data_IF_534232741025
#
_entry.id   IF_534232741025
#
_cell.length_a   1.000
_cell.length_b   1.000
_cell.length_c   1.000
_cell.angle_alpha   90.00
_cell.angle_beta   90.00
_cell.angle_gamma   90.00
#
_symmetry.space_group_name_H-M   'P 1'
#
loop_
_entity.id
_entity.type
_entity.pdbx_description
1 polymer ?
#
# COMPACT_ATOMS: atom_id res chain seq x y z
N UNK A 1 13.91 18.11 -12.87
CA UNK A 1 14.63 17.64 -13.16
C UNK A 1 15.38 16.25 -12.16
N UNK A 2 14.87 15.08 -12.33
CA UNK A 2 15.47 14.22 -11.15
C UNK A 2 16.83 13.95 -11.15
N UNK A 3 17.20 14.54 -9.45
CA UNK A 3 18.61 15.08 -9.38
C UNK A 3 19.38 13.25 -9.33
N UNK A 4 20.54 13.23 -9.88
CA UNK A 4 21.27 12.01 -9.96
C UNK A 4 21.50 11.46 -8.94
N UNK A 5 21.67 10.44 -8.44
CA UNK A 5 21.82 9.43 -7.44
C UNK A 5 21.16 7.97 -7.48
N UNK A 6 22.01 7.12 -7.55
CA UNK A 6 21.01 5.65 -8.01
C UNK A 6 21.04 5.22 -6.86
N UNK A 7 19.63 4.93 -6.38
CA UNK A 7 18.99 3.40 -5.45
C UNK A 7 17.44 3.61 -6.31
N UNK A 8 17.88 2.34 -7.35
CA UNK A 8 16.57 2.22 -8.11
C UNK A 8 16.00 1.32 -7.01
N UNK A 9 14.71 1.53 -6.97
CA UNK A 9 13.71 0.58 -6.18
C UNK A 9 14.02 -0.78 -6.67
N UNK A 10 14.59 -1.77 -5.79
CA UNK A 10 15.21 -3.02 -5.94
C UNK A 10 14.19 -4.23 -6.10
N UNK A 11 13.06 -3.59 -6.50
CA UNK A 11 11.80 -4.56 -6.79
C UNK A 11 10.99 -4.51 -5.64
N UNK A 12 9.42 -5.44 -5.81
CA UNK A 12 8.61 -5.20 -4.81
C UNK A 12 8.69 -6.05 -3.87
N UNK A 13 9.92 -6.15 -3.72
CA UNK A 13 10.04 -7.32 -2.59
C UNK A 13 10.39 -6.33 -1.36
N UNK A 14 11.15 -4.72 -1.61
CA UNK A 14 10.98 -3.70 -0.99
C UNK A 14 9.81 -3.00 -0.20
N UNK A 15 9.21 -2.98 -1.64
CA UNK A 15 8.00 -1.89 -1.21
C UNK A 15 6.73 -2.74 -2.28
N UNK A 16 5.65 -1.82 -1.65
CA UNK A 16 4.27 -2.57 -2.31
C UNK A 16 4.27 -1.99 -3.63
N UNK A 17 5.09 -0.98 -4.59
CA UNK A 17 4.63 -0.25 -5.20
C UNK A 17 6.20 0.06 -6.03
N UNK A 18 5.71 0.58 -7.29
CA UNK A 18 7.13 0.84 -8.33
C UNK A 18 7.73 1.95 -7.99
N UNK A 19 7.07 2.91 -7.37
CA UNK A 19 7.82 4.17 -6.76
C UNK A 19 8.08 3.79 -5.42
N UNK A 20 9.65 4.78 -5.39
CA UNK A 20 9.78 4.66 -3.99
C UNK A 20 9.24 5.34 -3.44
N UNK A 21 8.81 5.12 -1.70
CA UNK A 21 7.96 5.82 -0.75
C UNK A 21 9.27 6.88 -0.26
N UNK A 22 8.55 8.20 -0.23
CA UNK A 22 9.69 9.41 0.75
C UNK A 22 10.71 9.03 1.36
N UNK A 23 10.24 7.96 2.52
CA UNK A 23 11.11 7.67 3.70
C UNK A 23 11.94 7.48 3.22
N UNK A 24 12.69 6.25 1.87
CA UNK A 24 13.38 5.85 1.52
C UNK A 24 15.19 6.63 0.80
N UNK A 25 14.30 7.96 0.95
CA UNK A 25 15.61 9.37 0.99
C UNK A 25 15.73 9.48 1.87
N UNK A 26 15.62 9.00 3.48
CA UNK A 26 16.41 9.47 4.54
C UNK A 26 16.62 8.33 5.07
N UNK A 27 16.49 7.06 4.76
CA UNK A 27 16.27 5.42 5.45
C UNK A 27 16.75 4.71 3.82
N UNK A 28 17.84 4.55 3.11
CA UNK A 28 17.70 4.00 2.24
C UNK A 28 17.12 2.32 2.10
N UNK A 29 16.93 1.35 1.10
CA UNK A 29 17.14 0.03 1.00
C UNK A 29 18.09 -0.61 1.68
N UNK A 30 19.76 0.03 1.21
CA UNK A 30 20.52 -0.66 1.87
C UNK A 30 21.26 -0.38 3.72
N UNK A 31 20.62 0.35 4.62
CA UNK A 31 20.41 0.14 5.74
C UNK A 31 19.04 -0.06 6.67
N UNK A 32 18.37 -0.90 5.81
CA UNK A 32 17.09 -2.00 6.55
C UNK A 32 17.94 -2.84 6.90
N UNK A 33 17.33 -3.42 7.84
CA UNK A 33 17.80 -4.67 8.78
C UNK A 33 17.39 -6.12 7.60
N UNK A 34 18.55 -7.21 7.71
CA UNK A 34 18.75 -8.27 6.94
C UNK A 34 18.02 -9.03 7.53
N UNK A 35 17.35 -10.57 7.20
CA UNK A 35 17.35 -11.42 7.52
C UNK A 35 17.15 -12.36 6.70
N UNK A 36 17.17 -13.73 7.33
CA UNK A 36 17.35 -14.96 6.30
C UNK A 36 16.10 -15.03 5.70
N UNK A 37 15.89 -16.26 4.95
CA UNK A 37 14.64 -16.85 4.26
C UNK A 37 14.91 -18.26 5.32
N UNK A 38 13.43 -18.63 5.71
CA UNK A 38 13.58 -20.10 6.74
C UNK A 38 13.61 -20.82 6.10
N UNK A 39 14.36 -21.87 6.10
CA UNK A 39 15.41 -22.94 5.23
C UNK A 39 15.19 -24.36 6.02
N UNK A 40 14.82 -24.64 7.52
CA UNK A 40 14.74 -25.84 8.52
C UNK A 40 13.41 -25.33 9.18
N UNK A 41 13.29 -26.53 9.63
CA UNK A 41 12.08 -26.51 10.71
C UNK A 41 11.85 -26.22 11.34
N UNK A 42 11.08 -25.19 12.74
CA UNK A 42 11.43 -24.25 13.65
C UNK A 42 10.02 -24.97 14.61
N UNK A 43 10.13 -24.76 15.59
CA UNK A 43 9.48 -25.07 16.84
C UNK A 43 10.01 -23.63 18.02
N UNK A 44 8.84 -22.47 18.61
CA UNK A 44 8.44 -21.95 18.84
C UNK A 44 7.51 -21.28 19.72
N UNK A 45 7.36 -20.44 20.88
CA UNK A 45 6.09 -20.06 21.54
C UNK A 45 5.25 -19.61 20.55
N UNK A 46 5.61 -18.43 19.94
CA UNK A 46 4.22 -17.85 19.44
C UNK A 46 5.40 -17.41 17.90
N UNK A 47 3.88 -17.64 16.85
CA UNK A 47 4.59 -17.03 15.62
C UNK A 47 3.69 -16.15 14.65
N UNK A 48 4.55 -14.83 14.45
CA UNK A 48 3.58 -14.17 13.93
C UNK A 48 3.69 -13.82 12.84
N UNK A 49 2.77 -13.65 11.50
CA UNK A 49 3.14 -13.70 10.54
C UNK A 49 2.75 -11.83 9.43
N UNK A 50 3.47 -11.04 9.38
CA UNK A 50 3.51 -10.13 8.78
C UNK A 50 4.69 -9.05 9.49
N UNK A 51 5.34 -8.51 9.36
CA UNK A 51 6.64 -7.34 9.85
C UNK A 51 6.26 -5.93 9.60
N UNK A 52 5.01 -5.62 9.43
CA UNK A 52 4.57 -4.79 9.07
C UNK A 52 4.23 -3.95 11.15
N UNK A 53 3.89 -2.96 11.24
CA UNK A 53 4.08 -2.17 12.56
C UNK A 53 3.54 -2.74 13.68
N UNK A 54 2.01 -3.20 13.04
CA UNK A 54 1.05 -4.48 13.90
C UNK A 54 1.73 -5.49 14.78
N UNK A 55 2.81 -6.45 13.88
CA UNK A 55 3.60 -7.61 14.20
C UNK A 55 4.76 -7.45 14.90
N UNK A 56 5.33 -5.63 14.14
CA UNK A 56 7.06 -5.92 14.82
C UNK A 56 6.35 -5.04 16.26
N UNK A 57 5.40 -4.51 16.52
CA UNK A 57 5.09 -3.89 17.64
C UNK A 57 4.15 -5.13 18.71
N UNK A 58 3.48 -6.14 18.12
CA UNK A 58 3.08 -7.40 18.83
C UNK A 58 4.50 -7.75 19.52
N UNK A 59 5.64 -8.45 18.64
CA UNK A 59 6.73 -9.21 18.65
C UNK A 59 7.45 -8.23 20.00
N UNK A 60 7.26 -6.71 19.86
CA UNK A 60 8.05 -5.91 20.92
C UNK A 60 7.59 -6.87 22.60
N UNK A 61 6.22 -6.19 22.58
CA UNK A 61 5.12 -6.48 23.72
C UNK A 61 5.75 -8.01 24.29
N UNK A 62 5.36 -9.12 23.31
CA UNK A 62 5.81 -10.31 23.57
C UNK A 62 7.16 -10.76 24.06
N UNK A 63 8.28 -10.34 23.56
CA UNK A 63 9.34 -10.74 24.07
C UNK A 63 9.82 -9.83 25.17
N UNK A 64 9.14 -8.42 25.22
CA UNK A 64 9.47 -7.83 26.50
C UNK A 64 8.14 -8.68 27.95
N UNK A 65 7.71 -9.41 27.82
CA UNK A 65 7.21 -10.22 28.69
C UNK A 65 7.79 -11.99 28.38
N UNK A 66 8.57 -12.06 28.10
CA UNK A 66 10.14 -13.44 28.30
C UNK A 66 9.03 -13.87 26.96
N UNK A 67 8.42 -14.07 26.25
CA UNK A 67 7.65 -15.07 25.32
C UNK A 67 8.41 -15.64 24.03
N UNK A 68 9.31 -16.38 23.39
CA UNK A 68 9.69 -16.64 22.44
C UNK A 68 9.30 -16.69 21.23
N UNK A 69 9.67 -15.69 20.33
CA UNK A 69 8.93 -15.65 19.02
C UNK A 69 9.52 -15.69 17.74
N UNK A 70 8.57 -15.81 16.57
CA UNK A 70 9.18 -15.57 15.50
C UNK A 70 8.36 -15.20 14.38
N UNK A 71 8.84 -13.98 14.03
CA UNK A 71 8.59 -12.88 13.11
C UNK A 71 8.78 -13.29 11.66
N UNK A 72 7.66 -13.70 10.89
CA UNK A 72 7.66 -14.29 9.49
C UNK A 72 7.41 -12.93 8.81
N UNK A 73 8.11 -12.68 7.52
CA UNK A 73 7.37 -12.04 6.49
C UNK A 73 7.64 -12.17 5.06
N UNK A 74 6.86 -12.14 4.36
CA UNK A 74 7.00 -12.88 2.75
C UNK A 74 7.88 -11.96 1.93
N UNK A 75 8.44 -10.78 1.97
CA UNK A 75 8.97 -10.05 1.91
C UNK A 75 9.86 -8.85 2.37
N UNK A 76 10.85 -8.43 2.29
CA UNK A 76 11.45 -7.16 3.18
C UNK A 76 10.45 -6.97 4.29
N UNK A 77 10.95 -6.85 5.45
CA UNK A 77 10.31 -6.00 6.40
C UNK A 77 9.77 -4.94 6.24
N UNK A 78 8.44 -4.15 6.49
CA UNK A 78 8.15 -3.07 6.61
C UNK A 78 7.76 -2.87 4.80
N UNK A 79 7.83 -3.70 4.00
CA UNK A 79 7.47 -3.77 2.69
C UNK A 79 5.85 -3.15 2.38
N UNK A 80 5.05 -3.45 3.16
CA UNK A 80 3.62 -3.34 3.03
C UNK A 80 3.46 -1.66 3.21
N UNK A 81 1.77 -1.44 3.62
CA UNK A 81 1.75 0.04 3.98
C UNK A 81 2.30 0.65 5.07
N UNK A 82 3.17 0.30 6.04
CA UNK A 82 3.63 1.07 7.33
C UNK A 82 5.08 1.34 6.60
N UNK A 83 5.53 0.95 5.69
CA UNK A 83 6.48 1.63 4.87
C UNK A 83 5.82 2.30 3.64
N UNK A 84 4.65 2.65 3.48
CA UNK A 84 4.18 3.86 2.42
C UNK A 84 3.09 5.00 3.27
N UNK A 85 3.06 4.62 4.22
CA UNK A 85 1.91 5.83 5.11
C UNK A 85 2.55 7.38 4.81
N UNK A 86 2.16 8.35 5.46
CA UNK A 86 2.49 9.84 5.33
C UNK A 86 3.21 9.67 7.01
N UNK A 87 3.56 8.87 8.08
CA UNK A 87 4.08 8.99 8.90
C UNK A 87 3.47 9.68 10.09
N UNK A 88 2.05 10.07 10.02
CA UNK A 88 1.48 11.02 10.93
C UNK A 88 0.97 10.06 11.74
N UNK A 89 1.41 11.00 12.87
CA UNK A 89 0.91 10.34 14.50
C UNK A 89 -0.22 11.32 14.87
N UNK A 90 -1.37 11.09 15.39
CA UNK A 90 -2.83 11.80 15.81
C UNK A 90 -3.76 10.70 16.01
N UNK A 91 -4.89 11.62 16.81
CA UNK A 91 -5.97 10.87 17.26
C UNK A 91 -7.16 11.18 16.29
N UNK A 92 -6.81 11.58 15.58
CA UNK A 92 -7.77 12.05 14.25
C UNK A 92 -8.47 10.87 13.17
N UNK A 93 -7.28 9.92 13.43
CA UNK A 93 -7.61 8.69 12.05
C UNK A 93 -8.95 7.81 12.25
N UNK A 94 -8.99 7.87 13.87
CA UNK A 94 -9.96 6.69 14.43
C UNK A 94 -11.27 7.66 14.80
N UNK A 95 -11.55 8.47 14.76
CA UNK A 95 -13.07 9.81 14.36
C UNK A 95 -14.01 9.26 13.40
N UNK A 96 -15.17 8.56 13.70
CA UNK A 96 -16.07 8.80 12.98
C UNK A 96 -16.56 10.14 12.09
N UNK A 97 -15.75 10.05 11.14
CA UNK A 97 -15.66 11.62 10.19
C UNK A 97 -17.17 11.60 9.75
N UNK A 98 -18.28 10.41 9.62
CA UNK A 98 -19.52 10.43 9.35
C UNK A 98 -20.12 11.04 10.24
N UNK A 99 -20.30 11.23 11.36
CA UNK A 99 -20.60 12.05 12.19
C UNK A 99 -20.59 13.64 12.27
N UNK A 100 -19.73 13.86 11.63
CA UNK A 100 -19.08 15.56 11.76
C UNK A 100 -20.09 16.08 10.10
N UNK A 101 -19.92 14.89 8.97
CA UNK A 101 -20.54 15.46 7.83
C UNK A 101 -22.09 15.91 7.87
N UNK A 102 -22.72 15.22 8.84
CA UNK A 102 -24.04 16.14 9.05
C UNK A 102 -24.85 17.46 9.36
N UNK A 103 -23.38 17.82 9.50
CA UNK A 103 -23.53 19.80 9.71
C UNK A 103 -23.38 20.36 9.28
N UNK A 104 -24.21 21.87 8.51
CA UNK A 104 -23.76 22.18 7.37
C UNK A 104 -22.00 22.28 6.73
N UNK A 105 -21.72 21.95 5.21
CA UNK A 105 -20.86 21.50 4.87
C UNK A 105 -19.55 23.00 4.61
N UNK A 106 -19.75 23.79 5.18
CA UNK A 106 -19.07 24.96 4.95
C UNK A 106 -18.55 25.81 6.59
N UNK A 107 -19.01 25.26 7.64
CA UNK A 107 -18.82 25.63 8.93
C UNK A 107 -17.45 25.07 9.47
N UNK A 108 -16.82 25.40 9.13
CA UNK A 108 -15.27 25.64 9.73
C UNK A 108 -15.01 25.29 11.42
N UNK A 109 -16.16 25.85 12.00
CA UNK A 109 -15.75 26.09 13.48
C UNK A 109 -17.08 25.01 14.02
N UNK A 110 -17.95 24.28 13.43
CA UNK A 110 -18.37 22.99 13.67
C UNK A 110 -17.73 22.09 14.01
N UNK A 111 -16.72 21.76 12.80
CA UNK A 111 -16.22 20.86 12.54
C UNK A 111 -15.16 21.27 13.44
N UNK A 112 -14.15 22.25 14.25
CA UNK A 112 -13.36 22.52 15.35
C UNK A 112 -13.90 22.12 16.47
N UNK A 113 -15.05 22.60 16.66
CA UNK A 113 -16.15 22.25 17.66
C UNK A 113 -16.27 20.54 17.79
N UNK A 114 -16.78 19.67 16.94
CA UNK A 114 -16.58 18.65 16.42
C UNK A 114 -15.49 17.98 17.36
N UNK A 115 -14.50 18.05 16.58
CA UNK A 115 -12.74 18.00 16.62
C UNK A 115 -12.72 17.84 18.81
N UNK A 116 -13.13 19.29 18.65
CA UNK A 116 -12.56 19.63 20.36
C UNK A 116 -13.27 18.68 21.44
N UNK A 117 -14.42 18.39 20.74
CA UNK A 117 -15.51 17.40 21.41
C UNK A 117 -14.91 15.76 21.93
N UNK A 118 -14.65 15.31 20.71
CA UNK A 118 -14.37 14.49 20.72
C UNK A 118 -12.70 14.09 21.35
N UNK A 119 -11.51 14.89 20.84
CA UNK A 119 -10.39 14.76 21.61
C UNK A 119 -10.11 15.03 23.13
N UNK A 120 -11.01 15.99 23.52
CA UNK A 120 -11.15 16.27 24.71
C UNK A 120 -10.64 17.41 25.53
N UNK A 121 -10.47 17.76 26.69
CA UNK A 121 -10.11 19.05 26.93
C UNK A 121 -8.63 19.35 27.02
N UNK A 122 -8.23 18.76 26.66
CA UNK A 122 -6.29 19.23 26.37
C UNK A 122 -5.90 19.75 25.19
N UNK A 123 -6.91 19.84 24.37
CA UNK A 123 -6.74 19.62 22.53
C UNK A 123 -7.17 20.56 21.64
N UNK A 124 -6.49 21.57 21.55
CA UNK A 124 -7.38 22.65 20.54
C UNK A 124 -6.88 22.22 19.21
N UNK A 125 -7.71 22.26 18.61
CA UNK A 125 -7.89 22.72 16.82
C UNK A 125 -7.80 23.91 16.93
N UNK A 126 -7.34 24.88 15.65
CA UNK A 126 -6.98 26.16 15.80
C UNK A 126 -7.40 26.27 14.27
N UNK A 127 -8.42 27.49 13.69
CA UNK A 127 -8.55 27.71 12.60
C UNK A 127 -7.48 28.33 12.08
N UNK A 128 -7.11 27.78 10.28
CA UNK A 128 -6.10 28.64 10.22
C UNK A 128 -6.60 29.62 8.77
N UNK A 129 -6.36 30.81 9.42
CA UNK A 129 -7.26 32.05 8.12
C UNK A 129 -6.43 32.30 6.81
N UNK A 130 -5.40 31.66 6.41
CA UNK A 130 -4.37 31.34 5.34
C UNK A 130 -3.25 30.63 5.88
N UNK A 131 -3.43 29.15 4.95
CA UNK A 131 -2.56 28.16 4.84
C UNK A 131 -1.92 28.38 3.50
N UNK A 132 -0.67 28.72 3.08
CA UNK A 132 0.19 28.76 1.54
C UNK A 132 -0.07 27.80 0.54
N UNK A 133 -0.87 26.48 1.25
CA UNK A 133 -1.26 25.17 0.21
C UNK A 133 -2.41 25.26 -0.13
N UNK A 134 -3.49 26.05 0.59
CA UNK A 134 -4.99 25.94 0.18
C UNK A 134 -5.33 27.16 0.53
N UNK A 135 -6.06 27.82 -0.67
CA UNK A 135 -7.28 28.80 -0.36
C UNK A 135 -8.59 28.65 0.58
N UNK A 136 -8.83 27.23 0.64
CA UNK A 136 -10.00 26.51 1.78
C UNK A 136 -9.48 27.04 3.35
N UNK A 137 -10.66 27.03 3.93
CA UNK A 137 -10.57 27.00 5.75
C UNK A 137 -10.20 25.89 6.24
N UNK A 138 -8.94 25.39 6.75
CA UNK A 138 -8.16 24.59 7.15
C UNK A 138 -8.34 25.32 9.25
N UNK A 139 -7.69 24.04 9.57
CA UNK A 139 -7.36 24.13 10.75
C UNK A 139 -5.93 23.40 11.15
N UNK A 140 -5.34 23.94 12.11
CA UNK A 140 -4.19 23.47 12.78
C UNK A 140 -4.45 22.05 13.57
N UNK A 141 -4.06 21.02 13.78
CA UNK A 141 -3.70 20.25 15.15
C UNK A 141 -2.68 20.16 15.94
N UNK A 142 -2.91 20.33 17.23
CA UNK A 142 -1.69 20.76 18.17
C UNK A 142 -1.20 19.58 18.81
N UNK A 143 -1.86 18.37 18.93
CA UNK A 143 -1.08 17.39 19.63
C UNK A 143 -0.45 16.29 18.34
N UNK A 144 0.05 16.04 17.36
CA UNK A 144 0.77 15.52 16.54
C UNK A 144 2.05 15.76 15.99
N UNK A 145 2.29 14.53 15.77
CA UNK A 145 3.88 14.40 15.26
C UNK A 145 3.82 13.61 13.79
N UNK A 146 4.91 14.29 13.26
CA UNK A 146 5.16 13.15 12.04
C UNK A 146 6.07 12.32 12.45
N UNK A 147 6.60 10.51 12.37
CA UNK A 147 7.15 10.11 12.27
C UNK A 147 7.67 9.22 11.36
N UNK A 148 9.34 8.98 10.99
CA UNK A 148 9.85 8.23 10.06
C UNK A 148 9.21 6.83 10.40
N UNK A 149 8.65 6.29 9.90
CA UNK A 149 7.70 4.91 10.01
C UNK A 149 8.94 3.57 10.15
N UNK A 150 9.65 3.82 8.84
CA UNK A 150 10.36 2.38 8.97
C UNK A 150 11.49 2.48 9.59
N UNK A 151 12.38 3.74 10.29
CA UNK A 151 13.31 4.26 10.76
C UNK A 151 12.92 3.36 12.19
N UNK A 152 11.87 3.61 12.83
CA UNK A 152 11.03 3.33 13.74
C UNK A 152 11.13 1.86 13.97
N UNK A 153 10.50 1.62 13.25
CA UNK A 153 10.33 -0.65 13.38
C UNK A 153 11.58 -0.80 12.78
N UNK A 154 12.40 -0.06 12.62
CA UNK A 154 13.70 -1.01 11.84
C UNK A 154 14.32 -0.76 12.96
N UNK A 155 14.72 0.22 14.12
CA UNK A 155 14.86 0.40 15.22
C UNK A 155 14.51 -0.77 16.13
N UNK A 156 13.31 -0.67 16.50
CA UNK A 156 12.68 -1.66 17.27
C UNK A 156 13.29 -3.61 16.73
N UNK A 157 13.09 -3.61 15.52
CA UNK A 157 13.95 -5.01 15.04
C UNK A 157 15.18 -5.04 15.55
N UNK A 158 15.84 -4.16 15.21
CA UNK A 158 17.63 -4.26 15.84
C UNK A 158 17.50 -4.52 17.03
N UNK A 159 16.70 -3.67 17.56
CA UNK A 159 16.62 -3.68 19.77
C UNK A 159 16.20 -5.03 20.31
N UNK A 160 15.24 -6.05 19.05
CA UNK A 160 15.01 -7.18 19.68
C UNK A 160 16.22 -8.33 18.85
N UNK A 161 16.98 -7.89 18.15
CA UNK A 161 17.91 -8.69 17.35
C UNK A 161 19.14 -8.81 18.43
N UNK A 162 19.40 -7.66 18.70
CA UNK A 162 20.70 -7.72 19.51
C UNK A 162 20.71 -7.51 20.83
N UNK A 163 19.36 -7.37 21.60
CA UNK A 163 19.49 -7.50 23.28
C UNK A 163 18.46 -8.56 23.15
N UNK A 164 17.66 -9.09 22.61
CA UNK A 164 16.77 -10.38 22.74
C UNK A 164 17.07 -11.65 21.95
N UNK A 165 18.22 -12.16 21.60
CA UNK A 165 18.36 -12.87 19.99
C UNK A 165 18.12 -14.40 20.46
N UNK A 166 17.99 -14.69 22.08
CA UNK A 166 17.61 -15.84 22.65
C UNK A 166 16.08 -16.70 22.76
N UNK A 167 15.22 -14.76 22.46
CA UNK A 167 13.58 -14.80 22.17
C UNK A 167 12.90 -14.25 20.69
N UNK A 168 13.72 -13.80 20.41
CA UNK A 168 13.40 -13.49 18.91
C UNK A 168 14.12 -13.86 17.80
N UNK A 169 13.51 -14.30 16.80
CA UNK A 169 13.79 -14.75 15.32
C UNK A 169 13.30 -13.59 14.18
N UNK A 170 13.19 -13.25 13.37
CA UNK A 170 12.60 -12.90 12.30
C UNK A 170 13.35 -13.68 10.93
N UNK A 171 12.33 -13.68 9.73
CA UNK A 171 12.71 -14.63 8.78
C UNK A 171 11.82 -13.98 7.30
N UNK A 172 12.37 -12.78 6.74
CA UNK A 172 12.20 -12.78 5.32
C UNK A 172 11.57 -13.34 3.87
N UNK A 173 11.32 -13.15 3.36
CA UNK A 173 11.15 -14.02 2.08
C UNK A 173 10.34 -15.29 2.46
N UNK A 174 9.30 -15.11 3.39
CA UNK A 174 9.00 -16.50 4.19
C UNK A 174 7.47 -16.53 4.32
N UNK A 175 6.67 -16.50 3.18
CA UNK A 175 5.40 -16.20 2.97
C UNK A 175 4.61 -17.67 3.57
N UNK A 176 3.86 -17.16 4.66
CA UNK A 176 2.59 -17.97 5.09
C UNK A 176 1.69 -18.26 4.48
N UNK A 177 1.28 -19.49 4.37
CA UNK A 177 0.44 -20.19 2.62
C UNK A 177 -0.99 -20.50 3.55
N UNK A 178 -0.55 -21.30 4.63
CA UNK A 178 -1.53 -21.98 5.71
C UNK A 178 -1.55 -22.34 6.97
N UNK A 179 -2.32 -22.63 7.85
CA UNK A 179 -2.55 -23.26 8.82
C UNK A 179 -3.47 -23.96 9.25
N UNK A 180 -2.82 -25.03 10.12
CA UNK A 180 -3.55 -25.87 11.24
C UNK A 180 -3.28 -25.89 12.65
N UNK A 181 -4.45 -25.37 12.86
CA UNK A 181 -4.78 -25.44 14.50
C UNK A 181 -5.01 -27.26 15.40
N UNK A 182 -4.73 -27.28 16.22
CA UNK A 182 -5.08 -28.62 16.84
C UNK A 182 -5.38 -28.61 18.20
N UNK A 183 -5.93 -26.94 18.82
CA UNK A 183 -5.94 -27.07 20.26
C UNK A 183 -4.96 -27.29 21.50
N UNK A 184 -3.50 -27.49 20.99
CA UNK A 184 -2.52 -27.74 21.71
C UNK A 184 -1.70 -26.97 21.26
N UNK A 185 -1.41 -26.24 19.44
CA UNK A 185 -0.85 -25.96 18.66
C UNK A 185 -1.49 -25.17 17.72
N UNK A 186 -0.51 -25.16 16.87
CA UNK A 186 -0.66 -24.82 14.97
C UNK A 186 0.82 -24.89 14.47
N UNK A 187 0.31 -25.56 13.55
CA UNK A 187 1.34 -25.53 12.49
C UNK A 187 1.45 -24.78 10.94
N UNK A 188 2.11 -24.35 10.68
CA UNK A 188 2.17 -22.94 10.03
C UNK A 188 3.11 -24.06 8.84
N UNK A 189 2.22 -23.97 7.22
CA UNK A 189 2.78 -24.00 6.29
C UNK A 189 3.37 -22.75 5.74
N UNK A 190 4.43 -22.79 5.06
CA UNK A 190 5.14 -21.93 4.55
C UNK A 190 5.48 -21.99 2.50
N UNK A 191 5.96 -20.87 2.20
CA UNK A 191 5.48 -21.01 0.61
C UNK A 191 7.02 -21.58 0.12
N UNK A 192 7.22 -22.75 -0.79
CA UNK A 192 8.76 -23.60 -1.13
C UNK A 192 8.92 -24.49 0.48
N UNK A 193 7.80 -26.05 0.13
CA UNK A 193 7.85 -27.10 0.56
C UNK A 193 8.69 -27.49 2.02
N UNK A 194 10.04 -27.30 1.78
CA UNK A 194 10.93 -27.87 2.71
C UNK A 194 10.94 -27.80 4.12
N UNK A 195 10.22 -26.54 4.89
CA UNK A 195 10.09 -26.37 5.84
C UNK A 195 8.69 -26.03 6.58
N UNK A 196 8.35 -26.42 7.89
CA UNK A 196 7.26 -26.38 8.93
C UNK A 196 7.48 -25.54 9.63
N UNK A 197 6.47 -24.57 10.62
CA UNK A 197 6.45 -24.75 12.03
C UNK A 197 5.51 -24.62 13.12
N UNK A 198 6.36 -25.33 14.01
CA UNK A 198 4.91 -25.53 15.50
C UNK A 198 5.24 -24.56 16.20
N UNK A 199 4.03 -23.62 16.76
CA UNK A 199 3.97 -22.65 17.46
C UNK A 199 2.52 -23.26 18.53
N UNK A 200 2.86 -22.56 19.91
CA UNK A 200 1.49 -22.89 20.31
C UNK A 200 0.62 -21.81 19.91
N UNK A 201 0.95 -20.53 19.70
CA UNK A 201 0.38 -19.25 19.26
C UNK A 201 0.74 -19.09 17.86
N UNK A 202 -0.58 -18.73 17.36
CA UNK A 202 -0.22 -17.92 15.76
C UNK A 202 -1.12 -16.41 15.72
N UNK A 203 -0.56 -15.43 15.50
CA UNK A 203 -1.16 -14.27 15.57
C UNK A 203 -0.75 -13.89 13.72
N UNK A 204 -1.54 -13.34 13.33
CA UNK A 204 -2.44 -12.89 11.68
C UNK A 204 -2.17 -11.42 11.66
N UNK A 205 -1.10 -10.85 11.14
CA UNK A 205 -0.77 -9.24 11.36
C UNK A 205 -0.08 -8.79 9.89
N UNK A 206 -0.83 -9.50 8.73
CA UNK A 206 -1.06 -9.72 7.08
C UNK A 206 -1.83 -8.42 6.86
N UNK A 207 -2.69 -7.56 7.59
CA UNK A 207 -3.57 -6.86 7.19
C UNK A 207 -4.54 -8.26 6.68
N UNK A 208 -4.54 -8.92 5.61
CA UNK A 208 -5.70 -9.26 5.17
C UNK A 208 -5.52 -10.83 5.66
N UNK A 209 -6.06 -11.42 6.40
CA UNK A 209 -6.12 -13.02 7.26
C UNK A 209 -6.24 -14.22 6.07
N UNK A 210 -5.41 -15.02 6.16
CA UNK A 210 -5.47 -16.09 5.38
C UNK A 210 -6.35 -16.93 5.97
N UNK A 211 -7.52 -17.45 4.45
CA UNK A 211 -8.76 -18.25 4.44
C UNK A 211 -9.98 -17.70 5.16
N UNK A 212 -10.25 -16.08 5.67
CA UNK A 212 -11.01 -15.73 6.62
C UNK A 212 -12.07 -15.20 5.24
N UNK A 213 -12.91 -15.87 4.50
CA UNK A 213 -13.43 -15.45 3.37
C UNK A 213 -14.90 -14.59 3.61
N UNK A 214 -15.05 -14.56 4.77
CA UNK A 214 -16.34 -13.79 5.00
C UNK A 214 -15.54 -12.44 5.79
N UNK A 215 -14.45 -12.57 6.44
CA UNK A 215 -13.76 -11.35 6.50
C UNK A 215 -13.39 -10.48 5.10
N UNK A 216 -12.67 -11.21 4.66
CA UNK A 216 -12.31 -10.03 3.10
C UNK A 216 -13.15 -9.96 2.51
N UNK A 217 -14.78 -10.16 2.59
CA UNK A 217 -16.23 -10.02 1.97
C UNK A 217 -16.56 -8.85 2.26
N UNK A 218 -16.36 -8.73 3.88
CA UNK A 218 -16.29 -7.45 4.64
C UNK A 218 -15.64 -6.26 4.76
N UNK A 219 -14.74 -6.19 4.16
CA UNK A 219 -14.08 -5.38 4.14
C UNK A 219 -13.60 -4.97 2.45
N UNK A 220 -13.41 -3.53 2.77
CA UNK A 220 -13.29 -3.11 1.35
C UNK A 220 -11.87 -2.39 1.58
N UNK A 221 -11.43 -2.35 0.51
CA UNK A 221 -9.83 -2.46 -0.22
C UNK A 221 -9.91 -0.81 -0.80
N UNK A 222 -8.80 0.66 -0.33
CA UNK A 222 -8.99 1.61 -0.91
C UNK A 222 -7.43 1.87 -0.67
N UNK A 223 -7.33 2.31 -2.01
CA UNK A 223 -6.29 2.83 -2.09
C UNK A 223 -6.30 4.29 -1.97
N UNK A 224 -4.62 4.81 -1.37
CA UNK A 224 -4.59 6.18 -1.17
C UNK A 224 -3.40 6.67 -1.71
N UNK A 225 -2.96 7.51 -2.14
CA UNK A 225 -1.76 8.36 -2.61
C UNK A 225 -1.43 9.14 -1.66
N UNK A 226 0.24 9.17 -1.58
CA UNK A 226 1.30 10.19 -0.80
C UNK A 226 2.01 10.85 -2.24
N UNK A 227 1.98 12.28 -1.88
CA UNK A 227 2.65 12.68 -3.20
C UNK A 227 4.06 13.67 -1.98
N UNK A 228 5.24 13.46 -2.22
CA UNK A 228 6.27 13.64 -1.33
C UNK A 228 7.18 14.91 -2.31
N UNK A 229 6.88 16.47 -2.67
CA UNK A 229 8.29 17.17 -3.32
C UNK A 229 8.94 18.10 -1.81
N UNK A 230 9.83 18.31 -2.67
CA UNK A 230 11.16 18.87 -2.14
C UNK A 230 10.94 20.40 -2.19
N UNK A 231 11.18 20.75 -0.35
CA UNK A 231 10.53 22.65 -0.84
C UNK A 231 12.03 22.97 -0.22
N UNK A 232 12.22 24.38 0.41
CA UNK A 232 12.65 25.37 1.11
C UNK A 232 12.34 24.91 2.65
N UNK A 233 13.35 24.89 3.72
CA UNK A 233 13.28 24.65 4.80
C UNK A 233 12.61 25.87 5.48
N UNK A 234 12.76 27.06 4.72
CA UNK A 234 12.13 28.54 5.42
C UNK A 234 10.45 28.59 4.92
N UNK A 235 10.18 27.42 3.65
CA UNK A 235 8.94 27.58 3.31
C UNK A 235 8.13 26.05 4.11
N UNK A 236 9.02 25.74 5.05
CA UNK A 236 8.18 24.56 5.70
C UNK A 236 6.91 24.79 6.36
N UNK A 237 5.51 23.90 6.45
CA UNK A 237 4.67 23.83 7.33
C UNK A 237 5.08 23.92 8.53
N UNK A 238 4.98 24.67 9.53
CA UNK A 238 5.78 24.58 10.76
C UNK A 238 4.84 23.06 11.83
N UNK A 239 3.58 23.19 11.23
CA UNK A 239 2.29 21.84 11.93
C UNK A 239 2.20 21.21 10.63
N UNK A 240 1.51 20.06 11.36
CA UNK A 240 0.57 19.13 10.19
C UNK A 240 -0.97 20.09 9.84
N UNK A 241 -1.11 20.18 9.08
CA UNK A 241 -1.90 21.21 8.38
C UNK A 241 -2.71 20.12 7.53
N UNK A 242 -4.30 20.24 8.34
CA UNK A 242 -5.40 19.26 7.80
C UNK A 242 -6.44 20.31 7.16
N UNK A 243 -7.06 19.89 5.85
CA UNK A 243 -7.97 21.04 4.99
C UNK A 243 -9.48 19.56 5.07
N UNK A 244 -10.45 20.78 4.97
CA UNK A 244 -11.69 19.91 4.26
C UNK A 244 -12.21 20.34 2.95
N UNK A 245 -12.39 19.36 2.21
CA UNK A 245 -12.72 19.71 1.30
C UNK A 245 -14.08 18.81 0.92
N UNK A 246 -15.31 19.07 0.31
CA UNK A 246 -16.60 18.65 0.12
C UNK A 246 -17.11 18.04 -0.15
N UNK A 247 -15.95 16.63 -0.23
CA UNK A 247 -16.09 15.40 -0.85
C UNK A 247 -14.61 14.75 0.34
N UNK A 248 -13.81 14.96 0.49
CA UNK A 248 -12.77 14.59 1.27
C UNK A 248 -11.76 15.45 2.04
N UNK A 249 -11.34 14.79 3.50
CA UNK A 249 -10.25 16.32 3.51
C UNK A 249 -8.83 15.80 3.07
N UNK A 250 -7.97 16.89 3.27
CA UNK A 250 -5.92 16.54 2.85
C UNK A 250 -5.25 16.83 4.77
N UNK A 251 -4.49 15.96 4.08
CA UNK A 251 -3.24 16.25 5.39
C UNK A 251 -2.28 16.49 4.74
N UNK A 252 -1.38 17.80 4.87
CA UNK A 252 -0.16 18.21 4.57
C UNK A 252 1.16 18.17 5.95
N UNK A 253 1.97 17.61 5.80
CA UNK A 253 3.01 17.37 6.52
C UNK A 253 4.34 17.36 6.17
N UNK A 254 5.71 17.23 7.06
CA UNK A 254 6.64 17.73 6.47
C UNK A 254 7.61 16.37 7.23
N UNK A 255 8.63 16.16 6.26
CA UNK A 255 9.82 14.84 6.57
C UNK A 255 10.90 15.47 6.30
N UNK A 256 12.04 15.08 6.95
CA UNK A 256 13.53 15.38 7.11
C UNK A 256 14.12 14.71 5.10
N UNK A 257 14.80 16.11 5.18
CA UNK A 257 15.57 15.88 3.89
C UNK A 257 16.75 16.00 4.10
N UNK A 258 17.95 15.19 3.01
CA UNK A 258 19.81 14.86 3.76
C UNK A 258 19.70 15.96 3.70
N UNK A 259 19.58 17.60 2.64
CA UNK A 259 20.15 18.55 2.57
C UNK A 259 19.37 19.34 3.56
N UNK A 260 19.89 19.69 4.41
CA UNK A 260 19.75 20.77 5.76
C UNK A 260 19.04 21.72 5.73
N UNK A 261 18.83 22.28 4.41
CA UNK A 261 17.88 23.13 3.68
C UNK A 261 16.80 23.43 3.48
N UNK A 262 16.87 21.90 3.34
CA UNK A 262 15.23 21.30 2.79
C UNK A 262 14.48 20.54 3.62
N UNK A 263 13.31 20.42 2.79
CA UNK A 263 12.24 19.05 3.19
C UNK A 263 11.23 18.80 2.65
N UNK A 264 11.30 17.10 2.52
CA UNK A 264 10.13 16.72 1.70
C UNK A 264 8.70 17.61 2.75
N UNK A 265 7.78 18.15 1.55
CA UNK A 265 6.46 18.46 2.02
C UNK A 265 5.48 16.72 1.84
N UNK A 266 5.22 16.21 2.51
CA UNK A 266 4.18 15.56 2.08
C UNK A 266 2.58 15.41 2.30
N UNK A 267 2.15 15.46 0.84
CA UNK A 267 0.38 15.74 0.48
C UNK A 267 -0.17 14.53 1.06
N UNK A 268 -1.06 14.09 1.48
CA UNK A 268 -2.14 13.08 1.50
C UNK A 268 -3.32 13.62 1.15
N UNK A 269 -4.29 13.10 0.42
CA UNK A 269 -5.18 13.29 -0.38
C UNK A 269 -5.40 14.32 -1.59
N UNK A 270 -6.06 13.96 -2.62
CA UNK A 270 -6.09 14.73 -4.05
C UNK A 270 -7.03 15.54 -3.95
N UNK A 271 -7.63 16.90 -3.14
CA UNK A 271 -8.59 17.36 -2.62
C UNK A 271 -8.24 19.01 -3.51
N UNK A 272 -6.92 19.32 -3.21
CA UNK A 272 -6.71 20.54 -3.92
C UNK A 272 -6.91 20.62 -5.36
N UNK A 273 -6.62 19.45 -6.14
CA UNK A 273 -6.81 19.13 -7.95
C UNK A 273 -8.24 19.19 -7.80
N UNK A 274 -8.71 18.36 -7.28
CA UNK A 274 -10.55 18.11 -7.16
C UNK A 274 -11.19 19.46 -7.11
N UNK A 275 -10.60 20.28 -6.12
CA UNK A 275 -11.55 21.75 -5.33
C UNK A 275 -11.22 22.47 -7.09
N UNK A 276 -10.03 22.83 -7.38
CA UNK A 276 -9.56 23.90 -7.96
C UNK A 276 -10.06 23.64 -9.84
N UNK A 277 -10.24 22.01 -9.90
CA UNK A 277 -11.41 21.75 -11.03
C UNK A 277 -12.95 21.83 -11.21
N UNK A 278 -13.18 21.55 -9.92
CA UNK A 278 -14.61 21.76 -9.81
C UNK A 278 -14.98 23.67 -9.54
N UNK A 279 -13.70 24.52 -9.42
CA UNK A 279 -14.09 25.80 -9.35
C UNK A 279 -13.58 26.27 -10.37
N UNK A 280 -12.72 26.00 -11.23
CA UNK A 280 -12.49 26.66 -12.25
C UNK A 280 -10.67 27.13 -12.31
N UNK A 281 -10.16 26.95 -11.02
CA UNK A 281 -8.94 28.04 -10.65
C UNK A 281 -7.78 27.01 -11.55
N UNK A 282 -7.01 27.88 -12.54
CA UNK A 282 -5.91 27.22 -12.63
C UNK A 282 -4.53 26.19 -11.93
N UNK A 283 -4.43 25.07 -11.78
CA UNK A 283 -3.98 24.54 -10.89
C UNK A 283 -2.70 23.76 -11.30
N UNK A 284 -1.19 24.18 -11.50
CA UNK A 284 0.16 23.75 -11.57
C UNK A 284 0.20 22.13 -11.61
N UNK A 285 -0.57 21.37 -11.06
CA UNK A 285 -0.13 19.68 -10.84
C UNK A 285 -1.41 19.30 -11.31
N UNK A 286 -2.36 19.65 -12.22
CA UNK A 286 -3.90 19.25 -12.87
C UNK A 286 -3.33 18.48 -13.82
N UNK A 287 -2.26 19.23 -14.23
CA UNK A 287 -2.16 17.94 -15.48
C UNK A 287 -1.64 16.56 -14.87
N UNK A 288 -0.74 16.63 -13.74
CA UNK A 288 0.31 15.16 -13.38
C UNK A 288 -1.36 14.50 -12.62
N UNK A 289 -2.43 15.01 -12.01
CA UNK A 289 -3.66 14.30 -11.09
C UNK A 289 -4.58 14.06 -12.05
N UNK A 290 -4.81 14.63 -13.31
CA UNK A 290 -6.29 15.08 -14.18
C UNK A 290 -6.77 13.38 -13.95
N UNK A 291 -7.88 12.86 -13.77
CA UNK A 291 -8.67 11.63 -14.21
C UNK A 291 -9.17 11.24 -15.08
N UNK A 292 -9.34 12.29 -16.41
CA UNK A 292 -9.47 12.84 -17.97
C UNK A 292 -8.00 12.83 -18.44
N UNK A 293 -7.31 12.48 -17.99
CA UNK A 293 -5.94 12.16 -19.05
C UNK A 293 -6.10 10.92 -19.33
N UNK A 294 -6.36 10.60 -20.60
CA UNK A 294 -6.78 9.57 -21.58
C UNK A 294 -5.66 9.60 -22.32
N UNK A 295 -4.81 8.49 -22.61
CA UNK A 295 -4.58 7.92 -23.81
C UNK A 295 -5.85 7.82 -24.68
N UNK A 296 -6.20 8.62 -25.98
CA UNK A 296 -7.49 8.66 -26.46
C UNK A 296 -8.41 7.53 -26.46
N UNK A 297 -8.96 7.53 -25.81
CA UNK A 297 -10.60 7.31 -26.17
C UNK A 297 -11.48 7.56 -25.27
N UNK A 298 -12.69 8.43 -25.59
CA UNK A 298 -14.11 9.48 -25.25
C UNK A 298 -15.07 8.48 -24.53
N UNK A 299 -15.44 8.35 -23.38
CA UNK A 299 -17.12 9.24 -23.15
C UNK A 299 -16.90 9.08 -21.94
N UNK A 300 -18.07 9.77 -20.94
CA UNK A 300 -18.49 10.04 -19.94
C UNK A 300 -19.96 10.22 -20.13
N UNK A 301 -20.98 10.26 -19.57
CA UNK A 301 -21.58 11.05 -18.06
C UNK A 301 -23.10 10.16 -17.62
N UNK A 302 -22.84 10.32 -16.13
CA UNK A 302 -24.24 10.58 -15.27
C UNK A 302 -24.29 8.91 -14.07
N UNK A 303 -24.82 9.32 -13.11
CA UNK A 303 -25.82 9.22 -11.88
C UNK A 303 -25.28 8.10 -11.50
N UNK A 304 -24.77 8.13 -10.11
CA UNK A 304 -24.00 7.07 -8.96
C UNK A 304 -25.43 7.07 -7.85
N UNK A 305 -26.19 6.38 -8.23
CA UNK A 305 -26.56 5.55 -6.98
C UNK A 305 -27.15 3.97 -7.15
N UNK A 306 -26.69 3.37 -6.05
CA UNK A 306 -26.86 1.86 -5.24
C UNK A 306 -27.43 0.80 -6.24
N UNK A 307 -26.53 0.76 -7.24
CA UNK A 307 -25.98 -0.82 -8.04
C UNK A 307 -25.35 -1.74 -8.00
N UNK A 308 -25.66 -2.83 -7.40
CA UNK A 308 -25.16 -4.27 -7.09
C UNK A 308 -23.26 -4.16 -7.56
N UNK A 309 -22.73 -5.13 -6.59
CA UNK A 309 -21.33 -5.83 -6.33
C UNK A 309 -21.51 -6.23 -8.07
N UNK A 310 -22.35 -7.18 -8.26
CA UNK A 310 -22.89 -7.66 -9.68
C UNK A 310 -22.45 -6.55 -11.21
N UNK A 311 -22.96 -5.79 -10.80
CA UNK A 311 -23.34 -4.76 -12.06
C UNK A 311 -21.64 -4.23 -12.15
N UNK A 312 -20.92 -3.96 -10.56
CA UNK A 312 -19.36 -3.68 -11.02
C UNK A 312 -18.76 -4.57 -11.66
N UNK A 313 -18.88 -6.05 -10.91
CA UNK A 313 -18.27 -7.04 -11.92
C UNK A 313 -19.00 -7.20 -13.18
N UNK A 314 -19.81 -7.00 -13.64
CA UNK A 314 -20.22 -7.07 -14.94
C UNK A 314 -19.62 -5.84 -16.34
N UNK A 315 -19.59 -4.46 -15.12
CA UNK A 315 -19.06 -3.50 -15.88
C UNK A 315 -17.59 -3.45 -16.05
N UNK A 316 -16.97 -4.27 -15.01
CA UNK A 316 -15.05 -4.39 -14.88
C UNK A 316 -15.24 -5.59 -16.03
N UNK A 317 -16.08 -6.15 -16.54
CA UNK A 317 -15.82 -6.92 -17.41
C UNK A 317 -16.23 -6.70 -18.74
N UNK A 318 -16.78 -5.22 -19.35
CA UNK A 318 -17.26 -5.00 -20.46
C UNK A 318 -16.39 -4.14 -20.76
N UNK A 319 -15.76 -3.22 -19.91
CA UNK A 319 -15.35 -1.41 -20.54
C UNK A 319 -14.00 -1.19 -20.49
N UNK A 320 -13.01 -2.91 -20.41
CA UNK A 320 -11.59 -2.87 -20.18
C UNK A 320 -10.90 -3.04 -20.99
N UNK A 321 -11.63 -3.86 -22.20
CA UNK A 321 -10.76 -4.34 -22.59
C UNK A 321 -10.15 -4.09 -23.95
N UNK A 322 -9.48 -2.92 -23.86
CA UNK A 322 -9.21 -2.19 -25.03
C UNK A 322 -7.63 -2.82 -25.33
N UNK A 323 -8.12 -3.71 -25.99
CA UNK A 323 -6.89 -5.06 -27.02
C UNK A 323 -7.05 -3.96 -28.51
N UNK A 324 -5.58 -3.38 -27.99
CA UNK A 324 -4.50 -3.19 -29.09
C UNK A 324 -3.85 -4.53 -29.52
N UNK A 325 -3.53 -4.58 -30.20
CA UNK A 325 -2.63 -6.19 -30.54
C UNK A 325 -1.18 -6.19 -29.62
N UNK A 326 -0.97 -7.11 -29.16
CA UNK A 326 0.38 -7.57 -28.69
C UNK A 326 1.68 -7.22 -29.00
N UNK A 327 1.44 -7.09 -30.40
CA UNK A 327 2.59 -6.03 -31.08
C UNK A 327 2.73 -4.55 -30.69
N UNK A 328 1.77 -3.65 -30.85
CA UNK A 328 1.36 -2.16 -30.62
C UNK A 328 1.59 -2.35 -29.09
N UNK A 329 1.12 -3.03 -28.44
CA UNK A 329 1.61 -2.63 -26.57
C UNK A 329 3.02 -1.82 -26.52
N UNK A 330 3.36 -0.73 -26.16
CA UNK A 330 4.50 0.07 -25.63
C UNK A 330 5.39 -0.99 -24.95
N UNK A 331 6.84 -0.31 -25.26
CA UNK A 331 7.87 -0.74 -23.78
C UNK A 331 7.28 -0.02 -22.60
N UNK A 332 7.95 -0.83 -21.64
CA UNK A 332 7.35 -0.52 -19.88
C UNK A 332 5.61 -0.71 -19.52
N UNK A 333 4.95 -1.62 -20.43
CA UNK A 333 3.19 -1.16 -20.52
C UNK A 333 3.01 -2.31 -20.16
N UNK A 334 1.60 -2.55 -19.61
CA UNK A 334 0.64 -3.89 -19.88
C UNK A 334 -0.78 -3.73 -19.86
N UNK A 335 -1.49 -5.03 -20.50
CA UNK A 335 -2.59 -4.72 -20.63
C UNK A 335 -3.27 -6.33 -20.20
N UNK A 336 -4.88 -6.25 -19.85
CA UNK A 336 -5.29 -7.53 -19.85
C UNK A 336 -6.06 -7.99 -20.95
N UNK A 337 -6.10 -8.86 -21.83
CA UNK A 337 -7.11 -9.19 -23.15
C UNK A 337 -7.99 -10.34 -22.82
N UNK A 338 -8.93 -9.78 -22.60
CA UNK A 338 -10.51 -10.50 -22.92
C UNK A 338 -10.62 -11.77 -23.30
N UNK A 339 -11.41 -12.57 -22.52
CA UNK A 339 -11.38 -14.23 -23.28
C UNK A 339 -11.92 -14.39 -24.38
N UNK A 340 -12.74 -13.63 -25.21
CA UNK A 340 -13.14 -13.44 -26.43
C UNK A 340 -11.95 -13.27 -27.55
N UNK A 341 -10.84 -12.86 -27.06
CA UNK A 341 -9.77 -12.36 -27.75
C UNK A 341 -8.70 -13.28 -27.93
N UNK A 342 -8.44 -14.66 -27.09
CA UNK A 342 -7.71 -15.45 -26.71
C UNK A 342 -7.58 -16.40 -27.31
N UNK A 343 -7.07 -17.46 -28.06
CA UNK A 343 -7.14 -18.73 -28.42
C UNK A 343 -7.99 -20.06 -27.44
N UNK A 344 -7.60 -19.79 -25.41
CA UNK A 344 -8.38 -20.70 -25.07
C UNK A 344 -9.35 -20.08 -23.86
N UNK A 345 -9.71 -19.11 -24.59
CA UNK A 345 -11.15 -18.55 -24.05
C UNK A 345 -11.04 -17.85 -22.66
N UNK A 346 -10.03 -17.66 -22.16
CA UNK A 346 -9.30 -17.13 -20.69
C UNK A 346 -8.61 -15.80 -20.93
N UNK A 347 -9.08 -14.80 -20.21
CA UNK A 347 -8.61 -13.64 -20.27
C UNK A 347 -6.45 -13.78 -19.91
N UNK A 348 -5.72 -13.12 -20.58
CA UNK A 348 -4.66 -13.02 -20.40
C UNK A 348 -4.28 -11.41 -20.03
N UNK A 349 -3.02 -11.44 -18.94
CA UNK A 349 -2.35 -10.53 -18.33
C UNK A 349 -1.07 -10.43 -18.97
N UNK A 350 -0.63 -9.23 -20.01
CA UNK A 350 0.59 -9.33 -20.55
C UNK A 350 1.16 -8.03 -20.45
N UNK A 351 2.75 -7.70 -20.00
CA UNK A 351 3.61 -6.98 -20.01
C UNK A 351 4.61 -7.10 -20.69
N UNK A 352 4.70 -5.70 -21.14
CA UNK A 352 6.20 -5.88 -22.82
C UNK A 352 7.19 -5.12 -21.23
N UNK A 353 8.42 -5.43 -21.37
CA UNK A 353 9.37 -4.65 -20.65
C UNK A 353 10.33 -3.86 -21.59
N UNK A 354 11.21 -2.88 -20.73
CA UNK A 354 11.91 -1.98 -21.58
C UNK A 354 12.87 -2.54 -23.10
N UNK A 355 12.68 -4.28 -22.80
CA UNK A 355 13.61 -4.57 -24.42
C UNK A 355 12.49 -4.66 -25.30
N UNK A 356 11.14 -4.31 -24.55
CA UNK A 356 10.37 -4.93 -26.03
C UNK A 356 9.62 -6.41 -25.72
N UNK A 357 10.37 -7.10 -24.47
CA UNK A 357 9.67 -8.66 -24.74
C UNK A 357 8.49 -8.82 -23.26
N UNK A 358 7.92 -9.55 -24.27
CA UNK A 358 6.67 -9.82 -23.41
C UNK A 358 6.97 -10.84 -22.74
N UNK A 359 6.05 -10.85 -21.38
CA UNK A 359 5.75 -11.99 -20.77
C UNK A 359 3.71 -12.09 -20.52
N UNK A 360 3.65 -13.26 -20.54
CA UNK A 360 2.10 -13.60 -20.43
C UNK A 360 1.91 -14.54 -19.68
N UNK A 361 0.55 -14.31 -18.55
CA UNK A 361 -0.02 -14.59 -17.80
C UNK A 361 -1.53 -14.53 -17.26
N UNK A 362 -1.93 -15.55 -16.99
CA UNK A 362 -3.50 -15.46 -16.51
C UNK A 362 -3.91 -14.21 -16.16
N UNK A 363 -4.81 -13.38 -16.82
CA UNK A 363 -5.67 -12.39 -16.68
C UNK A 363 -6.55 -12.56 -15.50
N UNK A 364 -6.37 -13.62 -14.69
CA UNK A 364 -7.33 -13.92 -13.52
C UNK A 364 -6.63 -13.94 -12.25
N UNK A 365 -7.39 -13.35 -10.93
CA UNK A 365 -6.49 -13.30 -9.69
C UNK A 365 -6.79 -14.84 -9.05
N UNK A 366 -5.70 -14.80 -8.93
CA UNK A 366 -5.47 -16.58 -8.12
C UNK A 366 -6.15 -16.47 -6.54
N UNK A 367 -7.14 -15.30 -6.46
CA UNK A 367 -7.70 -15.37 -4.84
C UNK A 367 -9.19 -15.60 -5.46
N UNK A 368 -9.84 -15.73 -5.96
CA UNK A 368 -11.31 -15.88 -6.49
C UNK A 368 -11.72 -15.20 -8.24
N UNK A 369 -11.03 -15.39 -8.96
CA UNK A 369 -11.09 -15.72 -10.33
C UNK A 369 -11.56 -14.54 -10.73
N UNK A 370 -11.63 -13.12 -10.32
CA UNK A 370 -11.48 -11.69 -10.91
C UNK A 370 -10.55 -11.26 -11.88
N UNK A 371 -11.03 -10.83 -13.17
CA UNK A 371 -10.40 -10.19 -14.10
C UNK A 371 -9.32 -8.94 -13.47
N UNK A 372 -8.22 -9.06 -13.89
CA UNK A 372 -7.10 -8.11 -13.65
C UNK A 372 -6.93 -7.09 -13.91
N UNK A 373 -6.58 -5.84 -13.52
CA UNK A 373 -6.39 -4.70 -14.47
C UNK A 373 -5.42 -4.44 -14.23
N UNK A 374 -4.66 -3.61 -15.37
CA UNK A 374 -3.18 -3.07 -15.72
C UNK A 374 -3.29 -1.54 -14.72
N UNK A 375 -2.42 -1.52 -14.07
CA UNK A 375 -1.68 -0.50 -13.57
C UNK A 375 -0.53 0.30 -13.86
N UNK A 376 -0.96 1.14 -14.36
CA UNK A 376 0.43 1.67 -15.19
C UNK A 376 1.22 2.79 -14.60
N UNK A 377 0.85 3.04 -13.07
CA UNK A 377 1.62 4.06 -11.69
C UNK A 377 2.27 2.59 -11.53
N UNK A 378 1.99 1.59 -10.98
CA UNK A 378 2.73 0.68 -10.22
C UNK A 378 3.34 -0.54 -10.98
N UNK A 379 3.00 -0.11 -12.37
CA UNK A 379 3.54 -2.05 -13.09
C UNK A 379 2.95 -3.02 -12.71
N UNK A 380 1.70 -3.18 -12.14
CA UNK A 380 0.86 -4.14 -11.08
C UNK A 380 -0.15 -4.77 -12.00
N UNK A 381 -0.26 -5.89 -11.78
CA UNK A 381 -2.17 -6.23 -12.25
C UNK A 381 -2.72 -6.61 -10.72
N UNK A 382 -4.08 -5.76 -10.77
CA UNK A 382 -4.59 -5.57 -9.53
C UNK A 382 -6.06 -6.03 -10.09
N UNK A 383 -6.61 -6.70 -8.83
CA UNK A 383 -7.96 -7.15 -8.94
C UNK A 383 -9.14 -6.31 -8.21
N UNK A 384 -10.00 -5.98 -8.80
CA UNK A 384 -10.63 -5.05 -8.76
C UNK A 384 -11.76 -5.63 -7.38
N UNK A 385 -11.74 -6.49 -7.27
CA UNK A 385 -12.69 -7.59 -6.15
C UNK A 385 -12.41 -7.27 -4.73
N UNK A 386 -11.15 -7.77 -4.50
CA UNK A 386 -10.61 -7.22 -3.35
C UNK A 386 -9.21 -6.79 -3.08
N UNK A 387 -8.79 -6.52 -4.05
CA UNK A 387 -7.42 -5.49 -4.14
C UNK A 387 -5.79 -6.33 -4.44
N UNK A 388 -6.06 -7.46 -4.35
CA UNK A 388 -5.49 -8.68 -4.92
C UNK A 388 -3.98 -7.41 -5.91
N UNK A 389 -2.65 -7.83 -5.37
CA UNK A 389 -2.02 -7.34 -6.76
C UNK A 389 -0.79 -8.06 -6.70
N UNK A 390 -0.55 -8.17 -8.43
CA UNK A 390 0.64 -8.73 -8.71
C UNK A 390 1.81 -8.05 -9.80
N UNK A 391 2.99 -8.48 -9.22
CA UNK A 391 3.78 -8.09 -9.90
C UNK A 391 3.86 -8.36 -11.81
N UNK A 392 3.59 -7.15 -12.58
CA UNK A 392 3.64 -7.24 -13.63
C UNK A 392 5.48 -8.05 -14.06
N UNK A 393 6.10 -8.04 -13.90
CA UNK A 393 7.55 -8.84 -14.24
C UNK A 393 7.32 -10.56 -14.08
N UNK A 394 7.33 -10.74 -12.99
CA UNK A 394 7.15 -12.49 -12.02
C UNK A 394 6.13 -12.75 -12.29
N UNK A 395 4.58 -11.82 -12.12
CA UNK A 395 3.42 -12.64 -11.62
C UNK A 395 3.24 -12.63 -10.34
N UNK A 396 3.94 -12.43 -9.55
CA UNK A 396 4.54 -12.78 -7.76
C UNK A 396 3.28 -12.13 -7.23
N UNK A 397 2.47 -12.77 -6.37
CA UNK A 397 1.74 -11.88 -5.24
C UNK A 397 2.27 -10.83 -4.73
N UNK A 398 2.32 -9.54 -4.80
CA UNK A 398 2.66 -8.43 -3.81
C UNK A 398 1.30 -7.71 -3.09
N UNK A 399 0.41 -8.02 -3.27
CA UNK A 399 -0.40 -7.49 -2.07
C UNK A 399 -1.77 -8.67 -2.45
N UNK A 400 -2.25 -9.06 -0.53
CA UNK A 400 -3.09 -9.95 -1.03
C UNK A 400 -4.75 -9.69 -1.16
N UNK A 401 -5.61 -10.35 -0.71
CA UNK A 401 -5.58 -11.65 -0.72
C UNK A 401 -5.28 -13.11 -1.41
N UNK A 402 -5.28 -12.68 -2.57
CA UNK A 402 -4.12 -13.80 -3.25
C UNK A 402 -3.16 -14.00 -2.26
N UNK A 403 -2.79 -15.65 -2.19
CA UNK A 403 -1.91 -15.99 -1.41
C UNK A 403 -0.96 -17.01 -2.86
N UNK A 404 -1.23 -16.81 -3.60
CA UNK A 404 -0.51 -17.33 -4.96
C UNK A 404 -0.07 -16.46 -6.18
N UNK A 405 1.21 -16.46 -7.02
CA UNK A 405 1.30 -15.49 -7.86
C UNK A 405 0.47 -15.84 -9.16
N UNK A 406 0.10 -15.17 -9.95
CA UNK A 406 -0.31 -15.58 -11.47
C UNK A 406 0.34 -16.71 -12.25
N UNK A 407 -0.25 -17.71 -12.56
CA UNK A 407 -0.06 -18.67 -13.74
C UNK A 407 0.72 -18.29 -14.62
N UNK A 408 1.63 -18.22 -14.92
CA UNK A 408 2.26 -18.29 -16.46
C UNK A 408 1.66 -18.65 -18.16
N UNK A 409 1.36 -18.20 -18.89
CA UNK A 409 1.05 -18.57 -19.81
C UNK A 409 2.15 -18.72 -21.49
N UNK A 410 3.31 -17.82 -21.14
CA UNK A 410 4.09 -18.34 -22.06
C UNK A 410 5.54 -18.77 -21.38
N UNK A 411 6.55 -19.26 -21.71
CA UNK A 411 8.20 -19.87 -21.33
C UNK A 411 8.36 -18.64 -20.76
N UNK A 412 8.70 -16.92 -21.15
CA UNK A 412 9.37 -15.99 -20.54
C UNK A 412 8.61 -15.62 -18.84
N UNK A 413 7.20 -15.86 -19.14
CA UNK A 413 6.41 -15.77 -17.91
C UNK A 413 7.34 -16.92 -16.96
N UNK A 414 7.04 -17.65 -17.70
CA UNK A 414 7.55 -19.28 -16.89
C UNK A 414 9.23 -19.07 -16.45
N UNK A 415 9.68 -18.84 -16.85
CA UNK A 415 11.69 -17.87 -16.42
C UNK A 415 11.15 -16.85 -15.24
N UNK A 416 10.93 -15.94 -15.70
CA UNK A 416 10.52 -15.13 -14.43
C UNK A 416 9.74 -15.54 -13.77
N UNK A 417 8.86 -16.39 -13.46
CA UNK A 417 8.36 -16.31 -11.95
C UNK A 417 9.12 -17.31 -11.35
N UNK A 418 10.30 -18.40 -11.88
CA UNK A 418 10.97 -19.05 -11.11
C UNK A 418 12.38 -18.17 -10.71
N UNK A 419 12.68 -17.06 -11.50
CA UNK A 419 13.65 -16.16 -10.71
C UNK A 419 13.07 -15.69 -9.61
N UNK A 420 11.78 -15.37 -9.43
CA UNK A 420 10.91 -14.96 -8.44
C UNK A 420 11.22 -15.47 -6.81
N UNK A 421 11.08 -16.68 -6.72
CA UNK A 421 11.47 -17.84 -6.11
C UNK A 421 12.91 -17.86 -5.11
N UNK A 422 13.73 -17.16 -6.11
CA UNK A 422 14.92 -17.87 -5.50
C UNK A 422 15.43 -16.44 -5.01
N UNK A 423 14.76 -15.19 -5.33
CA UNK A 423 15.39 -13.86 -4.20
C UNK A 423 14.53 -13.84 -3.22
#
# INVERSE_FOLDING_TARGET
MPANGTSTNPGLSFTSGHNDPVWVRSNPYTSWPRFKKLSEDLETHTVIAGAGVAGISTAYELVKKGVQVVLLEAREVTSGESGRSNGVLGDWLGMKWQDIIKSDKDDLSKEIEAYSNAAGPTRAAEALDEVRASDSKTFKVTDCATLHPTKYLHGILRYLSDNHSDLFSCYTHTRVKAYKGDGNGVSIEIDGRSCSIKAKNFVMAMNVPIRSRTYIMANAYYRTYHIANTIPKTEALEHIVTGLTSILGFTASVASHPDPNLVYLIVTGGAKILSDQITGIMNTWENVYDASRKPKSKLLDQEIEKVHLEELIAKSREDRYAVIDIEELPPCTGAVISKDKTQHGMPLAIYKDEEGKTRQFTGLCTHAYGVLMWNPTEKTFDCPLHGSRFDSRTGRCVFGPANAGLKPNDNAAREAAALSVEI
#
